data_IF_069643175006
#
_entry.id   IF_069643175006
#
_cell.length_a   1.000
_cell.length_b   1.000
_cell.length_c   1.000
_cell.angle_alpha   90.00
_cell.angle_beta   90.00
_cell.angle_gamma   90.00
#
_symmetry.space_group_name_H-M   'P 1'
#
loop_
_entity.id
_entity.type
_entity.pdbx_description
1 polymer ?
#
# COMPACT_ATOMS: atom_id res chain seq x y z
N UNK A 1 -0.82 6.20 75.62
CA UNK A 1 -0.41 7.35 75.15
C UNK A 1 -0.10 6.55 73.49
N UNK A 2 -0.91 6.87 72.71
CA UNK A 2 -1.03 6.34 70.78
C UNK A 2 -0.89 7.52 70.39
N UNK A 3 -0.12 8.03 69.51
CA UNK A 3 -0.34 9.10 68.70
C UNK A 3 -0.39 8.73 67.54
N UNK A 4 -1.49 10.15 67.14
CA UNK A 4 -2.07 9.57 66.04
C UNK A 4 -1.64 10.60 65.31
N UNK A 5 -0.36 9.65 63.93
CA UNK A 5 0.08 10.68 62.86
C UNK A 5 -0.55 11.20 61.81
N UNK A 6 -0.76 12.53 61.55
CA UNK A 6 -1.49 13.23 60.70
C UNK A 6 -0.73 13.57 59.39
N UNK A 7 -1.42 12.21 58.58
CA UNK A 7 -0.60 12.32 57.11
C UNK A 7 -1.19 13.20 56.47
N UNK A 8 -0.47 14.27 55.94
CA UNK A 8 -0.48 15.46 54.93
C UNK A 8 -0.47 14.82 53.49
N UNK A 9 -1.56 15.12 52.80
CA UNK A 9 -1.91 14.56 51.65
C UNK A 9 -1.25 15.81 50.83
N UNK A 10 -0.14 16.65 50.48
CA UNK A 10 0.03 17.39 49.35
C UNK A 10 -0.62 17.51 47.60
N UNK A 11 -1.37 17.79 48.17
CA UNK A 11 -1.75 17.68 46.36
C UNK A 11 -1.06 18.98 45.23
N UNK A 12 0.20 18.39 44.71
CA UNK A 12 0.46 18.78 43.81
C UNK A 12 -0.64 19.32 42.82
N UNK A 13 -0.88 20.43 42.60
CA UNK A 13 -1.75 20.69 41.80
C UNK A 13 -0.94 20.74 40.11
N UNK A 14 -0.80 20.28 39.20
CA UNK A 14 -0.37 20.45 37.79
C UNK A 14 -1.57 21.56 36.85
N UNK A 15 -0.70 22.85 37.31
CA UNK A 15 -1.39 24.04 36.21
C UNK A 15 -0.71 23.43 35.05
N UNK A 16 -2.19 22.70 34.26
CA UNK A 16 -1.72 22.72 32.80
C UNK A 16 -2.89 24.24 32.60
N UNK A 17 -1.88 25.15 32.04
CA UNK A 17 -2.12 26.61 31.57
C UNK A 17 -2.70 25.82 29.78
N UNK A 18 -4.15 26.56 30.15
CA UNK A 18 -4.68 26.67 28.63
C UNK A 18 -3.79 27.12 27.39
N UNK A 19 -3.34 26.25 26.61
CA UNK A 19 -2.22 26.54 25.81
C UNK A 19 -3.02 27.28 25.24
N UNK A 20 -3.01 28.65 24.50
CA UNK A 20 -3.68 29.29 23.20
C UNK A 20 -3.43 28.68 21.77
N UNK A 21 -4.48 28.18 21.29
CA UNK A 21 -4.75 27.71 20.19
C UNK A 21 -4.78 28.94 19.09
N UNK A 22 -3.51 28.10 17.68
CA UNK A 22 -3.68 28.85 16.62
C UNK A 22 -2.63 30.14 16.61
N UNK A 23 -1.60 30.16 17.57
CA UNK A 23 -0.74 31.68 17.64
C UNK A 23 0.35 30.99 16.50
N UNK A 24 1.01 32.50 16.34
CA UNK A 24 2.16 32.58 15.41
C UNK A 24 3.05 32.79 16.50
N UNK A 25 4.50 32.79 16.00
CA UNK A 25 6.02 33.05 17.27
C UNK A 25 6.06 34.66 15.97
N UNK A 26 7.10 34.83 16.66
CA UNK A 26 7.47 36.50 15.84
C UNK A 26 8.00 36.99 14.81
N UNK A 27 8.14 35.80 13.98
CA UNK A 27 8.47 35.66 12.68
C UNK A 27 6.82 35.43 11.84
N UNK A 28 5.90 35.22 12.40
CA UNK A 28 4.53 35.25 11.62
C UNK A 28 4.38 33.76 11.39
N UNK A 29 5.25 33.08 11.72
CA UNK A 29 4.87 31.41 11.39
C UNK A 29 4.34 30.51 12.51
N UNK A 30 3.10 29.56 11.71
CA UNK A 30 2.80 28.84 13.15
C UNK A 30 3.47 28.38 14.12
N UNK A 31 3.28 28.43 15.28
CA UNK A 31 3.86 28.16 16.67
C UNK A 31 2.59 27.37 17.50
N UNK A 32 2.84 26.12 18.07
CA UNK A 32 1.70 25.66 19.44
C UNK A 32 0.72 24.69 18.60
N UNK A 33 -0.53 24.67 19.72
CA UNK A 33 -1.25 24.27 18.96
C UNK A 33 -2.32 24.67 18.07
N UNK A 34 -3.02 23.94 16.79
CA UNK A 34 -3.42 24.40 15.89
C UNK A 34 -4.91 23.25 15.69
N UNK A 35 -5.71 24.37 15.80
CA UNK A 35 -7.10 23.51 15.24
C UNK A 35 -7.95 23.99 13.98
N UNK A 36 -8.55 23.71 13.34
CA UNK A 36 -9.18 24.41 12.19
C UNK A 36 -10.52 23.68 11.86
N UNK A 37 -12.12 24.10 11.63
CA UNK A 37 -13.32 23.66 11.88
C UNK A 37 -13.29 23.72 10.07
N UNK A 38 -14.45 23.15 9.77
CA UNK A 38 -15.18 23.16 8.48
C UNK A 38 -15.74 24.76 8.49
N UNK A 39 -15.62 25.19 7.02
CA UNK A 39 -16.44 26.46 7.11
C UNK A 39 -18.01 26.47 7.14
N UNK A 40 -18.21 27.57 8.29
CA UNK A 40 -19.21 27.83 8.72
C UNK A 40 -19.91 26.59 9.40
N UNK A 41 -19.69 25.60 9.78
CA UNK A 41 -19.17 24.94 11.12
C UNK A 41 -18.57 24.88 12.44
N UNK A 42 -19.55 24.50 13.23
CA UNK A 42 -17.93 23.83 14.56
C UNK A 42 -17.14 22.31 14.41
N UNK A 43 -17.51 21.79 13.47
CA UNK A 43 -16.79 20.35 13.32
C UNK A 43 -15.66 20.50 12.87
N UNK A 44 -14.93 20.10 13.57
CA UNK A 44 -13.03 20.17 13.48
C UNK A 44 -12.91 19.06 12.18
N UNK A 45 -12.00 20.06 11.80
CA UNK A 45 -11.57 19.18 10.49
C UNK A 45 -9.97 18.99 9.98
N UNK A 46 -9.40 19.26 11.09
CA UNK A 46 -8.17 19.06 11.05
C UNK A 46 -7.54 19.52 12.78
N UNK A 47 -6.71 19.00 13.52
CA UNK A 47 -5.79 19.15 14.56
C UNK A 47 -4.56 18.65 14.90
N UNK A 48 -3.45 19.17 15.07
CA UNK A 48 -2.19 18.98 15.50
C UNK A 48 -1.27 20.29 15.80
N UNK A 49 0.19 20.30 15.54
CA UNK A 49 1.07 20.89 16.47
C UNK A 49 2.20 22.02 16.03
N UNK A 50 2.45 23.03 15.86
CA UNK A 50 3.29 24.01 14.79
C UNK A 50 4.85 23.99 15.85
N UNK A 51 5.88 24.13 15.24
CA UNK A 51 7.12 24.72 15.79
C UNK A 51 7.64 25.44 14.55
N UNK A 52 7.61 26.81 15.03
CA UNK A 52 8.22 27.63 14.27
C UNK A 52 7.51 27.51 12.65
N UNK A 53 6.26 27.44 12.18
CA UNK A 53 5.95 27.19 10.99
C UNK A 53 6.27 25.62 10.55
N UNK A 54 6.97 24.58 11.10
CA UNK A 54 6.75 23.08 11.02
C UNK A 54 6.04 22.41 11.87
N UNK A 55 5.21 21.46 10.66
CA UNK A 55 4.16 20.22 11.55
C UNK A 55 5.42 19.41 12.42
N UNK A 56 4.71 19.23 13.46
CA UNK A 56 5.48 18.26 14.77
C UNK A 56 4.46 17.48 15.56
N UNK A 57 4.71 16.43 16.12
CA UNK A 57 4.11 15.73 16.73
C UNK A 57 3.13 15.11 15.62
N UNK A 58 1.91 14.82 16.18
CA UNK A 58 0.58 14.27 15.39
C UNK A 58 -0.32 15.36 15.00
N UNK A 59 -0.99 15.10 13.87
CA UNK A 59 -1.91 15.69 13.06
C UNK A 59 -2.89 14.98 13.08
N UNK A 60 -3.91 14.81 13.41
CA UNK A 60 -5.66 13.95 13.07
C UNK A 60 -6.31 15.09 12.01
N UNK A 61 -6.76 14.13 10.97
CA UNK A 61 -7.66 14.95 10.12
C UNK A 61 -9.26 14.27 10.09
N UNK A 62 -10.20 15.41 10.27
CA UNK A 62 -11.76 14.36 9.92
C UNK A 62 -12.64 14.89 8.88
N UNK A 63 -12.99 14.29 8.87
CA UNK A 63 -14.61 14.18 7.67
C UNK A 63 -15.56 14.71 8.93
N UNK A 64 -16.55 15.51 7.92
CA UNK A 64 -17.69 16.11 8.34
C UNK A 64 -19.10 15.22 8.16
N UNK A 65 -19.26 14.29 9.46
CA UNK A 65 -20.02 12.96 8.41
C UNK A 65 -21.46 13.47 9.40
N UNK A 66 -22.41 14.11 8.81
CA UNK A 66 -23.50 14.58 9.38
C UNK A 66 -23.36 15.28 11.02
N UNK A 67 -22.57 16.39 10.61
CA UNK A 67 -22.19 17.42 11.64
C UNK A 67 -21.43 16.79 12.85
N UNK A 68 -20.88 15.35 12.37
CA UNK A 68 -19.60 14.66 13.79
C UNK A 68 -18.12 14.70 12.55
N UNK A 69 -17.51 15.23 13.69
CA UNK A 69 -16.10 14.90 12.99
C UNK A 69 -15.50 14.03 13.43
N UNK A 70 -15.59 12.90 12.27
CA UNK A 70 -15.09 11.49 12.17
C UNK A 70 -13.40 11.41 11.63
N UNK A 71 -12.70 11.16 12.66
CA UNK A 71 -11.06 10.72 12.12
C UNK A 71 -11.04 9.86 10.89
N UNK A 72 -10.41 10.75 10.28
CA UNK A 72 -10.26 9.66 8.86
C UNK A 72 -8.51 9.42 8.39
N UNK A 73 -8.08 10.63 9.26
CA UNK A 73 -6.07 10.26 8.93
C UNK A 73 -5.61 10.69 10.55
N UNK A 74 -4.16 10.24 10.41
CA UNK A 74 -3.43 10.67 11.58
C UNK A 74 -2.10 10.45 10.94
N UNK A 75 -1.52 11.75 11.01
CA UNK A 75 0.18 11.98 10.67
C UNK A 75 1.03 12.28 11.75
N UNK A 76 1.67 11.88 11.77
CA UNK A 76 3.14 11.50 12.68
C UNK A 76 4.08 12.08 12.04
N UNK A 77 4.69 13.14 12.22
CA UNK A 77 6.34 13.66 11.42
C UNK A 77 7.27 13.37 12.65
N UNK A 78 8.25 12.44 12.02
CA UNK A 78 9.38 12.50 12.93
C UNK A 78 10.16 13.96 13.24
N UNK A 79 11.13 14.23 13.81
CA UNK A 79 12.12 15.06 14.42
C UNK A 79 13.01 15.75 13.02
N UNK A 80 13.75 14.90 12.46
CA UNK A 80 14.70 15.01 11.33
C UNK A 80 14.60 15.64 10.21
N UNK A 81 13.39 15.17 9.99
CA UNK A 81 12.74 15.79 8.50
C UNK A 81 11.40 15.86 8.30
N UNK A 82 10.70 16.10 6.87
CA UNK A 82 9.58 16.11 6.62
C UNK A 82 8.26 15.55 6.31
N UNK A 83 8.86 13.97 6.40
CA UNK A 83 8.39 12.86 6.65
C UNK A 83 7.29 12.53 8.15
N UNK A 84 6.49 11.84 7.67
CA UNK A 84 5.04 11.49 8.28
C UNK A 84 5.07 9.60 8.70
N UNK A 85 4.53 9.00 9.63
CA UNK A 85 4.16 8.12 9.71
C UNK A 85 2.69 8.40 9.43
N UNK A 86 2.01 7.62 8.50
CA UNK A 86 0.31 8.34 8.37
C UNK A 86 -0.42 6.89 8.45
N UNK A 87 -1.59 7.08 8.80
CA UNK A 87 -2.73 6.05 9.51
C UNK A 87 -3.84 6.55 8.54
N UNK A 88 -4.64 5.65 8.33
CA UNK A 88 -5.87 5.88 7.61
C UNK A 88 -6.71 5.03 8.15
N UNK A 89 -8.25 6.10 8.41
CA UNK A 89 -9.30 5.04 9.16
C UNK A 89 -10.59 5.10 8.37
N UNK A 90 -11.57 3.80 8.37
CA UNK A 90 -12.79 4.19 8.09
C UNK A 90 -13.76 5.38 8.94
N UNK A 91 -15.24 5.18 8.56
CA UNK A 91 -16.01 6.40 9.50
C UNK A 91 -16.36 5.53 10.30
N UNK A 92 -15.91 4.14 10.51
CA UNK A 92 -16.15 3.62 11.93
C UNK A 92 -14.89 3.30 13.18
N UNK A 93 -13.87 4.28 12.56
CA UNK A 93 -12.57 4.38 13.10
C UNK A 93 -11.86 3.05 13.07
N UNK A 94 -11.64 1.72 12.00
CA UNK A 94 -11.07 1.02 12.12
C UNK A 94 -9.93 1.33 11.10
N UNK A 95 -8.70 0.65 11.46
CA UNK A 95 -7.44 0.83 10.72
C UNK A 95 -7.30 0.28 9.18
N UNK A 96 -7.52 0.96 7.76
CA UNK A 96 -7.83 0.97 6.55
C UNK A 96 -6.37 0.60 5.81
N UNK A 97 -5.18 1.19 6.47
CA UNK A 97 -3.80 1.33 5.91
C UNK A 97 -2.98 2.18 6.90
N UNK A 98 -1.63 1.95 6.67
CA UNK A 98 -0.66 2.76 7.27
C UNK A 98 0.81 2.69 6.58
N UNK A 99 2.04 3.12 6.68
CA UNK A 99 2.47 3.73 6.19
C UNK A 99 3.49 5.11 6.07
N UNK A 100 4.64 5.25 5.65
CA UNK A 100 5.23 6.67 5.72
C UNK A 100 4.96 7.35 4.58
N UNK A 101 4.93 8.71 4.82
CA UNK A 101 5.05 9.56 3.68
C UNK A 101 5.87 10.65 3.58
N UNK A 102 6.37 11.06 2.03
CA UNK A 102 7.06 12.25 2.33
C UNK A 102 6.55 13.14 1.38
N UNK A 103 5.68 13.98 2.49
CA UNK A 103 4.51 15.29 1.84
C UNK A 103 3.44 14.29 1.53
N UNK A 104 3.74 14.50 -0.20
CA UNK A 104 1.86 13.52 -0.53
C UNK A 104 2.39 11.97 -1.05
N UNK A 105 4.13 11.96 -1.10
CA UNK A 105 4.10 10.68 -1.81
C UNK A 105 3.95 9.53 -1.18
N UNK A 106 3.38 8.19 -0.71
CA UNK A 106 3.81 6.80 -0.21
C UNK A 106 5.37 6.63 -0.31
N UNK A 107 5.93 6.19 0.54
CA UNK A 107 7.29 5.32 0.32
C UNK A 107 7.21 4.49 1.69
N UNK A 108 9.03 3.88 1.80
CA UNK A 108 9.00 1.87 2.16
C UNK A 108 7.78 1.59 1.71
N UNK A 109 7.67 0.95 3.22
CA UNK A 109 6.41 -0.28 3.63
C UNK A 109 4.92 0.62 3.87
N UNK A 110 4.12 0.00 2.97
CA UNK A 110 2.89 0.20 3.07
C UNK A 110 1.79 -1.29 3.36
N UNK A 111 0.89 -0.99 4.21
CA UNK A 111 0.45 -1.65 4.64
C UNK A 111 -1.50 -1.51 4.56
N UNK A 112 -2.27 -2.45 3.90
CA UNK A 112 -3.30 -2.48 3.24
C UNK A 112 -4.09 -3.49 4.34
N UNK A 113 -5.57 -3.12 5.34
CA UNK A 113 -6.29 -4.03 5.99
C UNK A 113 -7.25 -4.71 5.09
N UNK A 114 -7.98 -5.91 5.21
CA UNK A 114 -9.22 -6.16 4.98
C UNK A 114 -10.17 -5.77 5.94
N UNK A 115 -11.22 -5.56 5.47
CA UNK A 115 -12.34 -4.64 5.74
C UNK A 115 -12.73 -5.38 6.88
N UNK A 116 -12.71 -3.91 8.00
CA UNK A 116 -13.02 -4.46 9.67
C UNK A 116 -12.05 -5.92 10.47
N UNK A 117 -11.01 -5.86 9.90
CA UNK A 117 -10.43 -7.01 10.68
C UNK A 117 -9.11 -6.20 10.77
N UNK A 118 -8.26 -6.89 11.37
CA UNK A 118 -6.23 -6.41 11.48
C UNK A 118 -5.72 -7.14 11.02
N UNK A 119 -5.93 -7.97 9.76
CA UNK A 119 -5.18 -8.91 8.97
C UNK A 119 -4.64 -7.80 7.35
N UNK A 120 -3.62 -8.38 7.25
CA UNK A 120 -2.98 -7.55 5.95
C UNK A 120 -3.99 -8.05 4.68
N UNK A 121 -4.27 -7.04 3.96
CA UNK A 121 -4.84 -7.71 2.63
C UNK A 121 -3.40 -7.37 1.55
N UNK A 122 -2.80 -6.45 1.79
CA UNK A 122 -1.83 -6.34 1.30
C UNK A 122 -0.59 -5.61 1.44
N UNK A 123 0.81 -5.57 0.98
CA UNK A 123 2.16 -4.65 1.33
C UNK A 123 2.55 -4.93 0.13
N UNK A 124 2.88 -3.82 0.26
CA UNK A 124 3.61 -2.29 -0.72
C UNK A 124 4.43 -1.96 -0.36
N UNK A 125 5.71 -1.86 -1.32
CA UNK A 125 6.90 -1.04 -1.21
C UNK A 125 7.02 -0.06 -2.20
N UNK A 126 7.39 1.42 -1.91
CA UNK A 126 7.47 2.19 -2.35
C UNK A 126 9.15 2.93 -2.15
N UNK A 127 9.80 3.58 -3.19
CA UNK A 127 10.84 4.10 -3.11
C UNK A 127 10.62 5.46 -3.06
N UNK A 128 11.69 6.40 -2.91
CA UNK A 128 11.80 8.13 -2.19
C UNK A 128 11.00 8.88 -3.78
N UNK A 129 10.63 8.10 -4.61
CA UNK A 129 10.37 8.92 -5.54
C UNK A 129 8.11 8.74 -5.53
N UNK A 130 8.21 7.94 -4.92
CA UNK A 130 6.57 7.47 -4.93
C UNK A 130 6.44 6.27 -5.65
N UNK A 131 7.03 5.72 -6.63
CA UNK A 131 6.36 4.54 -7.19
C UNK A 131 6.66 3.19 -6.39
N UNK A 132 6.21 2.19 -6.53
CA UNK A 132 6.15 0.98 -6.12
C UNK A 132 7.54 0.27 -6.79
N UNK A 133 8.51 0.05 -5.68
CA UNK A 133 9.50 -0.74 -5.85
C UNK A 133 9.79 -2.09 -5.09
N UNK A 134 10.25 -2.72 -5.65
CA UNK A 134 10.14 -4.14 -4.56
C UNK A 134 8.78 -5.30 -4.68
N UNK A 135 9.01 -6.24 -3.89
CA UNK A 135 8.38 -6.85 -3.90
C UNK A 135 6.99 -6.59 -3.43
N UNK A 136 5.53 -7.15 -4.44
CA UNK A 136 4.15 -6.90 -4.00
C UNK A 136 3.72 -7.91 -3.05
N UNK A 137 2.94 -7.96 -2.09
CA UNK A 137 1.74 -9.13 -1.86
C UNK A 137 0.63 -9.04 -1.64
N UNK A 138 -0.26 -9.67 -1.97
CA UNK A 138 -2.04 -9.50 -1.64
C UNK A 138 -2.04 -11.15 -1.27
N UNK A 139 -2.99 -10.94 0.24
CA UNK A 139 -3.48 -11.69 0.99
C UNK A 139 -4.61 -11.81 0.76
N UNK A 140 -5.45 -13.47 0.85
CA UNK A 140 -6.74 -14.05 1.19
C UNK A 140 -7.01 -13.58 2.93
N UNK A 141 -8.24 -13.15 3.03
CA UNK A 141 -8.87 -12.77 4.85
C UNK A 141 -8.23 -14.02 5.33
N UNK A 142 -7.80 -15.35 5.17
CA UNK A 142 -8.02 -16.12 6.13
C UNK A 142 -6.11 -16.14 6.44
N UNK A 143 -5.38 -14.98 5.85
CA UNK A 143 -3.54 -14.27 5.64
C UNK A 143 -2.97 -15.14 4.93
N UNK A 144 -3.48 -16.17 3.91
CA UNK A 144 -2.75 -16.84 3.15
C UNK A 144 -2.27 -16.03 1.40
N UNK A 145 -1.17 -16.17 1.51
CA UNK A 145 -0.62 -15.29 0.05
C UNK A 145 -1.74 -16.03 -1.10
N UNK A 146 -1.95 -14.79 -1.66
CA UNK A 146 -3.13 -14.81 -2.89
C UNK A 146 -2.22 -14.60 -4.14
N UNK A 147 -1.49 -13.73 -4.00
CA UNK A 147 -0.43 -12.72 -5.25
C UNK A 147 1.16 -12.50 -4.26
N UNK A 148 2.33 -12.97 -5.52
CA UNK A 148 3.26 -12.70 -4.88
C UNK A 148 3.71 -11.99 -6.27
N UNK A 149 4.45 -10.37 -6.35
CA UNK A 149 4.58 -9.55 -7.59
C UNK A 149 6.32 -8.95 -7.53
N UNK A 150 6.83 -8.70 -8.04
CA UNK A 150 8.06 -7.32 -8.20
C UNK A 150 7.82 -6.45 -9.35
N UNK A 151 8.06 -4.96 -8.83
CA UNK A 151 7.99 -4.43 -9.11
C UNK A 151 9.51 -3.37 -9.05
N UNK A 152 9.39 -2.47 -10.37
CA UNK A 152 11.07 -1.46 -10.46
C UNK A 152 10.56 -0.23 -11.27
N UNK A 153 10.58 0.94 -10.45
CA UNK A 153 10.33 2.00 -10.79
C UNK A 153 8.36 2.12 -11.03
N UNK A 154 7.75 1.59 -10.43
CA UNK A 154 6.21 1.70 -10.86
C UNK A 154 5.69 0.35 -11.90
N UNK A 155 6.55 -0.54 -12.40
CA UNK A 155 6.59 -1.24 -13.29
C UNK A 155 6.35 -2.52 -13.19
N UNK A 156 5.84 -3.34 -13.30
CA UNK A 156 5.92 -5.09 -12.99
C UNK A 156 7.16 -5.21 -14.09
N UNK A 157 8.20 -6.08 -12.71
CA UNK A 157 9.29 -6.80 -13.10
C UNK A 157 9.46 -7.78 -12.74
N UNK A 158 9.52 -9.29 -13.39
CA UNK A 158 10.20 -10.20 -12.75
C UNK A 158 9.19 -11.69 -12.60
N UNK A 159 9.15 -12.52 -11.44
CA UNK A 159 8.36 -13.19 -11.71
C UNK A 159 7.46 -12.66 -10.75
N UNK A 160 6.17 -13.24 -11.14
CA UNK A 160 4.41 -13.01 -10.67
C UNK A 160 3.92 -14.23 -10.23
N UNK A 161 3.18 -14.68 -9.37
CA UNK A 161 2.78 -15.96 -8.77
C UNK A 161 1.34 -15.60 -8.16
N UNK A 162 0.80 -16.77 -8.83
CA UNK A 162 -0.79 -16.38 -7.97
C UNK A 162 -1.24 -17.93 -7.19
N UNK A 163 -1.43 -17.75 -6.12
CA UNK A 163 -2.25 -19.12 -5.39
C UNK A 163 -3.44 -18.99 -5.04
N UNK A 164 -3.59 -20.35 -4.88
CA UNK A 164 -5.49 -20.60 -4.56
C UNK A 164 -5.22 -20.34 -2.99
N UNK A 165 -6.43 -20.26 -2.62
CA UNK A 165 -7.07 -19.82 -0.76
C UNK A 165 -5.86 -20.94 0.12
N UNK A 166 -6.30 -22.47 -0.87
CA UNK A 166 -5.46 -23.97 -0.34
C UNK A 166 -4.16 -23.49 -0.72
N UNK A 167 -3.06 -22.71 -1.03
CA UNK A 167 -1.81 -22.53 -0.90
C UNK A 167 -1.26 -23.08 -2.21
N UNK A 168 -2.20 -23.36 -3.28
CA UNK A 168 -1.83 -24.30 -4.55
C UNK A 168 -1.63 -22.82 -5.68
N UNK A 169 0.48 -23.08 -6.14
CA UNK A 169 0.16 -22.51 -7.27
C UNK A 169 -0.87 -21.94 -8.49
N UNK A 170 -1.88 -21.14 -9.17
CA UNK A 170 -2.24 -21.25 -10.12
C UNK A 170 -1.77 -20.42 -11.92
N UNK A 171 -0.90 -19.87 -11.50
CA UNK A 171 -0.33 -18.91 -12.66
C UNK A 171 1.21 -18.66 -11.88
N UNK A 172 2.16 -18.73 -12.77
CA UNK A 172 3.38 -18.20 -12.76
C UNK A 172 3.89 -17.59 -13.89
N UNK A 173 3.98 -16.55 -13.95
CA UNK A 173 4.65 -15.47 -15.24
C UNK A 173 5.99 -14.95 -15.03
N UNK A 174 6.82 -14.13 -15.58
CA UNK A 174 7.10 -13.54 -16.02
C UNK A 174 6.91 -11.96 -16.71
N UNK A 175 7.35 -10.88 -16.01
CA UNK A 175 7.06 -9.73 -16.99
C UNK A 175 8.27 -8.81 -17.03
N UNK A 176 8.30 -8.16 -18.17
CA UNK A 176 9.16 -7.05 -18.46
C UNK A 176 8.38 -5.70 -18.56
N UNK A 177 8.37 -4.51 -18.00
CA UNK A 177 7.71 -3.26 -18.20
C UNK A 177 6.40 -3.52 -18.40
N UNK A 178 5.58 -4.28 -17.35
CA UNK A 178 4.36 -4.17 -16.96
C UNK A 178 3.60 -5.57 -18.40
N UNK A 179 4.71 -5.89 -19.27
CA UNK A 179 4.82 -6.47 -20.32
C UNK A 179 5.09 -8.32 -19.64
N UNK A 180 4.01 -9.00 -20.34
CA UNK A 180 4.33 -10.48 -19.97
C UNK A 180 5.36 -10.80 -20.97
N UNK A 181 6.38 -11.65 -20.42
CA UNK A 181 7.55 -12.15 -21.46
C UNK A 181 8.00 -13.10 -20.77
N UNK A 182 8.48 -14.12 -21.64
CA UNK A 182 9.22 -15.22 -21.12
C UNK A 182 8.60 -16.83 -20.72
N UNK A 183 8.99 -17.14 -19.84
CA UNK A 183 8.30 -18.66 -19.21
C UNK A 183 7.11 -17.73 -18.53
N UNK A 184 5.69 -19.11 -19.08
CA UNK A 184 4.54 -18.94 -18.77
C UNK A 184 4.05 -20.02 -18.19
N UNK A 185 3.43 -20.59 -17.00
CA UNK A 185 2.83 -21.52 -16.55
C UNK A 185 1.84 -21.66 -15.87
N UNK A 186 0.29 -22.02 -16.04
CA UNK A 186 -0.87 -22.27 -15.70
C UNK A 186 -0.89 -24.06 -15.12
N UNK A 187 -1.68 -23.97 -13.93
CA UNK A 187 -1.79 -24.88 -12.80
C UNK A 187 -3.39 -25.02 -12.23
N UNK A 188 -4.01 -26.09 -12.12
CA UNK A 188 -5.12 -25.92 -11.96
C UNK A 188 -5.43 -26.46 -10.23
N UNK A 189 -6.56 -26.39 -9.58
CA UNK A 189 -6.74 -26.08 -8.28
C UNK A 189 -5.89 -27.47 -7.17
N UNK A 190 -5.63 -28.13 -8.18
CA UNK A 190 -4.84 -29.30 -7.85
C UNK A 190 -3.12 -29.12 -7.70
N UNK A 191 -2.82 -28.39 -8.62
CA UNK A 191 -1.58 -27.65 -8.42
C UNK A 191 -0.64 -29.16 -9.99
N UNK A 192 -2.04 -29.33 -10.51
CA UNK A 192 -1.26 -30.04 -11.64
C UNK A 192 -1.10 -29.34 -13.17
N UNK A 193 0.09 -29.13 -13.59
CA UNK A 193 0.19 -28.21 -14.79
C UNK A 193 -0.89 -28.47 -15.92
N UNK A 194 -1.48 -27.42 -16.25
CA UNK A 194 -2.62 -27.24 -17.40
C UNK A 194 -2.20 -26.88 -18.52
N UNK A 195 -1.34 -25.63 -18.62
CA UNK A 195 -0.60 -24.91 -19.43
C UNK A 195 0.67 -24.37 -19.36
N UNK A 196 1.68 -24.58 -20.14
CA UNK A 196 2.63 -23.65 -20.55
C UNK A 196 3.43 -23.66 -21.28
N UNK A 197 4.23 -22.33 -21.76
CA UNK A 197 4.58 -21.93 -23.27
C UNK A 197 5.65 -20.55 -22.76
N UNK A 198 5.64 -20.00 -23.51
CA UNK A 198 6.27 -18.21 -23.66
C UNK A 198 4.98 -17.42 -24.26
N UNK A 199 5.48 -16.03 -23.32
CA UNK A 199 4.65 -14.87 -23.99
C UNK A 199 5.97 -13.69 -24.62
N UNK A 200 5.99 -13.09 -25.61
CA UNK A 200 6.58 -12.43 -26.27
C UNK A 200 5.66 -11.13 -26.47
N UNK A 201 6.29 -9.96 -25.44
CA UNK A 201 5.48 -8.67 -25.66
C UNK A 201 4.31 -8.70 -25.98
N UNK A 202 3.58 -9.48 -24.55
CA UNK A 202 1.96 -9.72 -24.01
C UNK A 202 1.58 -10.83 -24.78
N UNK A 203 1.86 -11.39 -26.06
CA UNK A 203 1.53 -12.24 -26.75
C UNK A 203 2.27 -13.49 -26.55
N UNK A 204 1.17 -14.57 -26.81
CA UNK A 204 1.86 -16.09 -27.00
C UNK A 204 2.68 -16.46 -27.96
N UNK A 205 3.96 -17.03 -27.83
CA UNK A 205 4.65 -17.14 -28.86
C UNK A 205 5.55 -18.40 -28.36
N UNK A 206 5.80 -19.07 -30.11
CA UNK A 206 6.39 -20.36 -29.78
C UNK A 206 5.39 -21.69 -29.57
N UNK A 207 5.35 -22.56 -29.70
CA UNK A 207 4.98 -23.68 -28.64
C UNK A 207 4.44 -23.13 -27.50
N UNK A 208 2.77 -23.96 -27.55
CA UNK A 208 2.61 -23.80 -26.66
C UNK A 208 2.15 -25.50 -26.22
N UNK A 209 1.96 -25.87 -24.85
CA UNK A 209 2.11 -27.07 -24.36
C UNK A 209 0.87 -26.99 -23.54
N UNK A 210 0.03 -28.03 -23.66
CA UNK A 210 -2.01 -28.11 -23.12
C UNK A 210 -1.66 -29.38 -22.11
N UNK A 211 -2.07 -29.48 -20.88
CA UNK A 211 -1.90 -31.15 -20.37
C UNK A 211 -3.77 -31.07 -19.67
N UNK A 212 -3.75 -32.38 -19.46
CA UNK A 212 -4.87 -33.22 -18.88
C UNK A 212 -4.42 -34.18 -18.00
N UNK A 213 -5.32 -34.64 -17.02
CA UNK A 213 -4.23 -35.55 -15.98
C UNK A 213 -2.70 -35.64 -15.94
N UNK A 214 -1.63 -35.05 -16.09
CA UNK A 214 -0.65 -35.06 -16.36
C UNK A 214 -0.08 -35.26 -17.26
N UNK A 215 -1.10 -35.54 -18.59
CA UNK A 215 -0.51 -35.83 -20.25
C UNK A 215 -0.41 -34.66 -21.54
N UNK A 216 0.45 -34.52 -22.12
CA UNK A 216 0.15 -33.74 -23.02
C UNK A 216 -1.23 -34.32 -24.34
N UNK A 217 -2.28 -33.28 -24.15
CA UNK A 217 -3.05 -33.34 -25.37
C UNK A 217 -3.01 -32.69 -25.94
N UNK A 218 -2.18 -31.44 -26.51
CA UNK A 218 -2.49 -30.38 -27.29
C UNK A 218 -0.86 -29.44 -27.52
N UNK A 219 -0.47 -29.50 -28.86
CA UNK A 219 0.63 -28.98 -28.64
C UNK A 219 -0.19 -27.60 -29.90
N UNK A 220 -0.03 -26.24 -29.75
CA UNK A 220 -0.10 -25.18 -30.49
C UNK A 220 1.14 -24.21 -30.72
N UNK A 221 1.21 -23.53 -32.00
CA UNK A 221 2.51 -22.84 -32.38
C UNK A 221 1.64 -21.16 -32.75
N UNK A 222 2.30 -20.56 -31.81
CA UNK A 222 2.08 -19.23 -31.33
C UNK A 222 3.01 -18.52 -32.37
N UNK A 223 4.30 -18.70 -32.95
CA UNK A 223 5.35 -18.08 -33.72
C UNK A 223 4.64 -17.61 -35.21
N UNK A 224 4.50 -15.65 -35.19
CA UNK A 224 4.31 -15.06 -36.49
C UNK A 224 5.03 -15.99 -37.54
N UNK A 225 3.56 -16.11 -38.33
CA UNK A 225 4.20 -16.61 -39.65
C UNK A 225 4.11 -15.62 -40.45
N UNK A 226 5.00 -15.21 -40.84
CA UNK A 226 4.98 -13.91 -42.11
C UNK A 226 4.50 -14.16 -42.97
N UNK A 227 3.73 -13.12 -43.76
CA UNK A 227 2.84 -13.57 -44.98
C UNK A 227 3.36 -12.48 -45.96
N UNK A 228 5.19 -12.78 -46.08
CA UNK A 228 5.75 -12.47 -47.02
C UNK A 228 6.57 -13.46 -47.97
N UNK A 229 6.09 -13.85 -48.46
CA UNK A 229 6.60 -14.70 -49.65
C UNK A 229 7.49 -13.96 -50.44
N UNK A 230 8.83 -13.90 -50.30
CA UNK A 230 9.77 -13.01 -51.36
C UNK A 230 9.99 -14.06 -52.62
N UNK A 231 9.14 -13.26 -53.59
CA UNK A 231 9.37 -13.55 -54.88
C UNK A 231 10.90 -13.68 -55.74
N UNK A 232 11.16 -14.86 -55.37
CA UNK A 232 12.48 -15.38 -56.30
C UNK A 232 12.45 -14.69 -57.97
N UNK A 233 13.28 -13.54 -58.15
CA UNK A 233 13.21 -13.25 -59.49
C UNK A 233 14.31 -13.82 -59.87
N UNK A 234 13.31 -14.95 -61.09
CA UNK A 234 14.23 -15.62 -61.81
C UNK A 234 15.23 -14.54 -62.71
N UNK A 235 16.59 -15.13 -62.37
CA UNK A 235 17.60 -14.05 -63.41
C UNK A 235 17.31 -14.55 -64.83
N UNK A 236 17.21 -13.50 -65.62
CA UNK A 236 16.85 -13.09 -67.35
C UNK A 236 18.40 -13.93 -67.66
#
# INVERSE_FOLDING_TARGET
MKQLSLILFLFNTIFVAAQTVNQFDDNGKRHGIWKKNFEGTKVLRYEGQFNHGKEIGTFKFYKNIRGKAVLTASKAFNELDNKADVKFFSSKGKLISEGPMDGKKYIGEWKYYHNNSDKIMTLEFYNDKGNLHGEKYVYYSNGRMAEKQNYVDGKLEGEAIWYSIKNVVLKHFIYVNDELHGVSKYYNSKGELVAEGRYKLGKKHGIWKYYENGKLIEEKDFTPKSKYKKKKKLPN
#
